data_IF_701727769183
#
_entry.id   IF_701727769183
#
_cell.length_a   1.000
_cell.length_b   1.000
_cell.length_c   1.000
_cell.angle_alpha   90.00
_cell.angle_beta   90.00
_cell.angle_gamma   90.00
#
_symmetry.space_group_name_H-M   'P 1'
#
loop_
_entity.id
_entity.type
_entity.pdbx_description
1 polymer ?
#
# COMPACT_ATOMS: atom_id res chain seq x y z
N UNK A 1 14.86 5.75 3.17
CA UNK A 1 14.59 4.56 2.04
C UNK A 1 14.53 4.85 0.78
N UNK A 2 15.02 3.81 -0.20
CA UNK A 2 14.99 4.29 -1.19
C UNK A 2 13.51 3.62 -1.72
N UNK A 3 12.88 3.79 -3.38
CA UNK A 3 11.49 3.35 -3.48
C UNK A 3 11.38 1.95 -3.64
N UNK A 4 12.67 0.96 -3.77
CA UNK A 4 12.92 -0.40 -4.00
C UNK A 4 12.74 -0.88 -2.49
N UNK A 5 13.09 -0.08 -0.96
CA UNK A 5 12.85 -1.08 -0.44
C UNK A 5 11.48 -0.52 0.55
N UNK A 6 10.82 0.73 0.23
CA UNK A 6 9.18 0.64 0.39
C UNK A 6 8.31 -0.31 -0.45
N UNK A 7 8.84 -0.68 -1.68
CA UNK A 7 8.12 -1.67 -2.18
C UNK A 7 8.53 -2.58 -1.56
N UNK A 8 9.35 -3.08 -1.39
CA UNK A 8 9.62 -4.83 -0.51
C UNK A 8 8.82 -4.28 0.73
N UNK A 9 8.68 -3.75 1.62
CA UNK A 9 8.02 -3.01 2.83
C UNK A 9 6.37 -3.29 2.17
N UNK A 10 5.93 -2.60 1.51
CA UNK A 10 4.51 -2.88 1.06
C UNK A 10 4.17 -4.10 0.34
N UNK A 11 4.81 -4.52 -0.09
CA UNK A 11 5.03 -6.18 -0.90
C UNK A 11 4.63 -7.00 -0.24
N UNK A 12 5.59 -7.01 1.21
CA UNK A 12 4.81 -8.10 2.61
C UNK A 12 3.53 -7.49 3.04
N UNK A 13 3.15 -6.25 3.39
CA UNK A 13 2.29 -5.79 4.11
C UNK A 13 0.98 -6.44 3.39
N UNK A 14 1.02 -5.86 1.65
CA UNK A 14 -0.18 -6.27 0.44
C UNK A 14 -0.32 -8.53 0.87
N UNK A 15 0.87 -8.70 0.72
CA UNK A 15 0.72 -9.96 0.59
C UNK A 15 -0.24 -10.68 1.92
N UNK A 16 0.40 -10.02 3.14
CA UNK A 16 -0.03 -10.53 4.28
C UNK A 16 -1.59 -10.46 4.77
N UNK A 17 -2.09 -9.19 3.74
CA UNK A 17 -3.11 -8.86 4.01
C UNK A 17 -4.10 -9.53 3.69
N UNK A 18 -3.80 -9.81 2.04
CA UNK A 18 -4.48 -10.27 0.93
C UNK A 18 -4.67 -11.95 0.81
N UNK A 19 -3.70 -12.41 1.87
CA UNK A 19 -3.37 -13.76 1.38
C UNK A 19 -2.84 -14.36 0.26
N UNK A 20 -2.10 -13.19 -0.23
CA UNK A 20 -1.13 -13.54 -1.47
C UNK A 20 0.24 -13.62 -0.98
N UNK A 21 0.77 -14.66 -2.23
CA UNK A 21 2.82 -14.86 -2.42
C UNK A 21 3.70 -13.17 -2.46
N UNK A 22 4.10 -13.08 -1.85
CA UNK A 22 4.77 -11.63 -2.05
C UNK A 22 5.29 -11.64 -3.78
N UNK A 23 5.62 -12.95 -4.21
CA UNK A 23 5.82 -12.93 -5.64
C UNK A 23 5.14 -12.82 -6.38
N UNK A 24 3.73 -12.08 -6.27
CA UNK A 24 2.60 -12.59 -7.12
C UNK A 24 2.49 -10.59 -6.98
N UNK A 25 2.69 -9.93 -6.30
CA UNK A 25 2.62 -8.22 -6.03
C UNK A 25 3.20 -7.66 -6.54
N UNK A 26 3.02 -6.58 -7.57
CA UNK A 26 4.22 -6.03 -8.20
C UNK A 26 3.52 -4.39 -8.26
N UNK A 27 3.56 -3.55 -8.91
CA UNK A 27 3.36 -2.16 -8.73
C UNK A 27 2.54 -2.17 -9.92
N UNK A 28 2.33 -2.62 -10.45
CA UNK A 28 1.07 -2.30 -10.97
C UNK A 28 -0.27 -3.56 -10.74
N UNK A 29 -0.04 -3.95 -9.80
CA UNK A 29 -1.33 -4.72 -8.75
C UNK A 29 -2.29 -4.02 -8.29
N UNK A 30 -3.12 -3.96 -8.52
CA UNK A 30 -4.47 -2.86 -8.45
C UNK A 30 -5.14 -3.53 -7.49
N UNK A 31 -5.48 -2.47 -6.71
CA UNK A 31 -6.23 -3.04 -5.45
C UNK A 31 -7.45 -3.53 -5.70
N UNK A 32 -8.43 -3.30 -6.64
CA UNK A 32 -9.49 -3.12 -6.44
C UNK A 32 -9.62 -4.46 -7.49
N UNK A 33 -9.33 -4.51 -8.67
CA UNK A 33 -9.39 -5.35 -9.64
C UNK A 33 -8.92 -7.10 -9.43
N UNK A 34 -7.45 -6.60 -9.18
CA UNK A 34 -6.73 -7.99 -8.97
C UNK A 34 -6.94 -8.00 -6.85
N UNK A 35 -6.89 -7.41 -6.05
CA UNK A 35 -7.02 -8.10 -4.81
C UNK A 35 -8.63 -8.13 -4.74
N UNK A 36 -9.38 -7.37 -5.16
CA UNK A 36 -10.68 -7.63 -5.01
C UNK A 36 -11.19 -6.62 -3.16
N UNK A 37 -10.06 -5.81 -3.34
CA UNK A 37 -10.23 -4.79 -2.01
C UNK A 37 -10.84 -3.45 -1.88
N UNK A 38 -12.03 -3.83 -0.96
CA UNK A 38 -13.55 -2.75 -0.67
C UNK A 38 -12.37 -1.67 0.45
N UNK A 39 -13.36 -0.20 0.35
CA UNK A 39 -12.61 0.62 1.51
C UNK A 39 -12.18 0.73 2.61
N UNK A 40 -12.60 -0.91 3.37
CA UNK A 40 -12.19 -1.22 4.54
C UNK A 40 -11.28 -1.75 4.62
N UNK A 41 -10.82 -2.88 3.17
CA UNK A 41 -9.40 -3.30 2.90
C UNK A 41 -8.71 -2.21 2.95
N UNK A 42 -8.82 -1.41 1.79
CA UNK A 42 -7.67 -0.16 1.85
C UNK A 42 -7.67 0.80 2.95
N UNK A 43 -8.93 1.26 3.70
CA UNK A 43 -7.92 1.42 5.05
C UNK A 43 -7.09 0.70 6.21
N UNK A 44 -7.81 -0.64 6.48
CA UNK A 44 -6.91 -1.50 6.76
C UNK A 44 -5.07 -1.34 6.92
N UNK A 45 -5.22 -1.45 5.18
CA UNK A 45 -4.15 -1.37 4.55
C UNK A 45 -3.56 -0.31 5.14
N UNK A 46 -3.96 1.04 4.74
CA UNK A 46 -3.35 2.41 5.07
C UNK A 46 -2.69 2.32 6.60
N UNK A 47 -4.12 2.05 7.60
CA UNK A 47 -3.37 1.70 9.05
C UNK A 47 -2.29 0.98 9.12
N UNK A 48 -2.09 -0.20 8.49
CA UNK A 48 -0.74 -0.77 8.40
C UNK A 48 0.10 0.20 8.11
N UNK A 49 0.31 0.46 6.74
CA UNK A 49 1.59 1.48 6.22
C UNK A 49 2.03 2.59 7.12
N UNK A 50 0.97 3.76 7.54
CA UNK A 50 1.27 4.29 8.97
C UNK A 50 1.94 3.91 9.92
N UNK A 51 1.82 2.76 10.34
CA UNK A 51 2.35 2.10 11.65
C UNK A 51 3.68 1.90 10.74
N UNK A 52 4.01 0.89 9.78
CA UNK A 52 4.73 0.30 9.32
C UNK A 52 6.38 1.59 9.06
N UNK A 53 5.67 2.37 8.44
CA UNK A 53 6.14 3.51 7.88
C UNK A 53 6.51 4.91 9.11
N UNK A 54 5.60 4.36 10.34
CA UNK A 54 5.62 5.98 11.01
C UNK A 54 5.28 7.21 10.33
N UNK A 55 4.13 6.94 9.69
CA UNK A 55 3.30 7.58 8.64
C UNK A 55 2.58 8.60 9.77
N UNK A 56 1.66 10.14 9.59
CA UNK A 56 0.93 10.83 9.64
C UNK A 56 -0.44 10.09 9.62
N UNK A 57 -1.32 10.39 9.72
CA UNK A 57 -2.48 10.23 9.35
C UNK A 57 -3.20 10.35 8.13
N UNK A 58 -3.60 9.44 6.93
CA UNK A 58 -4.11 10.01 5.75
C UNK A 58 -5.27 10.53 5.80
N UNK A 59 -4.96 11.32 4.40
CA UNK A 59 -6.64 12.12 4.52
C UNK A 59 -7.21 11.01 3.69
N UNK A 60 -8.33 11.21 3.52
CA UNK A 60 -9.05 10.60 3.20
C UNK A 60 -9.42 10.28 1.51
N UNK A 61 -8.98 11.59 1.03
CA UNK A 61 -9.15 11.59 -0.68
C UNK A 61 -7.43 11.26 -0.62
N UNK A 62 -6.43 11.24 0.00
CA UNK A 62 -5.36 10.25 -0.11
C UNK A 62 -5.29 8.83 -0.51
N UNK A 63 -6.11 8.71 0.58
CA UNK A 63 -6.49 6.62 0.82
C UNK A 63 -7.42 6.74 -0.67
N UNK A 64 -8.22 7.90 -1.17
CA UNK A 64 -9.24 7.35 -2.22
C UNK A 64 -8.28 7.13 -3.56
N UNK A 65 -7.20 7.91 -3.59
CA UNK A 65 -6.27 7.90 -4.68
C UNK A 65 -5.48 6.74 -4.66
N UNK A 66 -5.23 5.90 -4.16
CA UNK A 66 -5.13 4.76 -3.91
C UNK A 66 -4.80 3.58 -4.65
N UNK A 67 -4.84 3.26 -6.06
CA UNK A 67 -5.45 2.13 -6.93
C UNK A 67 -4.78 0.88 -6.94
N UNK A 68 -2.73 1.32 -7.23
CA UNK A 68 -2.19 0.11 -7.30
C UNK A 68 -1.28 0.13 -6.33
N UNK A 69 -0.56 -0.90 -6.44
CA UNK A 69 0.71 -0.91 -5.11
C UNK A 69 1.91 0.43 -5.51
N UNK A 70 1.78 0.45 -6.51
CA UNK A 70 2.52 1.36 -7.11
C UNK A 70 2.15 2.76 -6.68
N UNK A 71 0.82 3.21 -6.54
CA UNK A 71 0.18 4.67 -5.76
C UNK A 71 0.90 4.37 -4.16
N UNK A 72 0.95 3.19 -3.42
CA UNK A 72 0.79 3.35 -2.27
C UNK A 72 2.27 3.36 -2.03
N UNK A 73 3.13 2.94 -3.02
CA UNK A 73 4.66 3.04 -2.75
C UNK A 73 4.93 4.75 -2.86
N UNK A 74 4.58 5.50 -3.62
CA UNK A 74 4.42 6.66 -3.90
C UNK A 74 3.99 7.59 -2.83
N UNK A 75 2.78 7.15 -2.36
CA UNK A 75 2.58 7.71 -1.18
C UNK A 75 3.34 8.13 0.13
N UNK A 76 3.84 6.85 0.13
CA UNK A 76 4.98 6.58 1.19
C UNK A 76 6.12 7.41 1.06
N UNK A 77 6.54 7.07 -0.29
CA UNK A 77 7.62 7.68 -0.62
C UNK A 77 7.73 9.69 -0.08
N UNK A 78 6.49 9.91 -0.92
CA UNK A 78 6.46 11.38 -0.82
C UNK A 78 6.18 11.86 0.76
N UNK A 79 5.55 10.56 1.67
CA UNK A 79 5.56 11.32 3.08
C UNK A 79 6.86 11.46 3.80
N UNK A 80 7.94 10.27 3.28
CA UNK A 80 9.20 10.35 3.65
C UNK A 80 10.22 10.93 3.70
N UNK A 81 9.62 12.05 2.19
CA UNK A 81 11.03 12.82 1.76
C UNK A 81 10.13 14.25 1.80
#
# INVERSE_FOLDING_TARGET
MSNEDIFQTMRDLVAEQFGMEPDEVTMETAFEYVLGADSVDLVELVMAMEEEFELGMAQEDEVKALKTVGDAVNYVASKLN
#
